data_IF_400000867272
#
_entry.id   IF_400000867272
#
_cell.length_a   1.000
_cell.length_b   1.000
_cell.length_c   1.000
_cell.angle_alpha   90.00
_cell.angle_beta   90.00
_cell.angle_gamma   90.00
#
_symmetry.space_group_name_H-M   'P 1'
#
loop_
_entity.id
_entity.type
_entity.pdbx_description
1 polymer ?
#
# COMPACT_ATOMS: atom_id res chain seq x y z
N UNK A 1 -1.92 -14.58 16.76
CA UNK A 1 -0.85 -12.98 16.10
C UNK A 1 -0.15 -13.54 14.76
N UNK A 2 -0.65 -13.39 13.44
CA UNK A 2 -0.70 -13.69 12.24
C UNK A 2 0.81 -13.68 12.03
N UNK A 3 1.62 -14.40 11.91
CA UNK A 3 3.23 -14.11 11.66
C UNK A 3 3.86 -13.62 10.59
N UNK A 4 5.30 -13.15 10.76
CA UNK A 4 5.51 -11.77 9.58
C UNK A 4 5.51 -12.87 8.54
N UNK A 5 5.17 -14.31 8.40
CA UNK A 5 5.14 -15.62 7.16
C UNK A 5 4.17 -15.53 6.23
N UNK A 6 2.78 -15.18 7.31
CA UNK A 6 1.39 -15.08 6.20
C UNK A 6 1.44 -13.50 5.64
N UNK A 7 2.24 -12.35 6.41
CA UNK A 7 2.17 -11.38 5.45
C UNK A 7 3.04 -11.44 4.12
N UNK A 8 4.46 -11.71 4.40
CA UNK A 8 5.22 -12.48 3.02
C UNK A 8 5.02 -13.07 2.21
N UNK A 9 4.29 -14.43 2.57
CA UNK A 9 2.93 -14.99 1.60
C UNK A 9 1.99 -13.96 0.60
N UNK A 10 1.23 -13.19 1.55
CA UNK A 10 0.09 -12.14 0.90
C UNK A 10 0.84 -11.05 0.28
N UNK A 11 1.81 -10.70 0.69
CA UNK A 11 2.60 -9.68 -0.61
C UNK A 11 2.73 -10.39 -1.65
N UNK A 12 3.72 -11.61 -1.67
CA UNK A 12 4.13 -12.55 -2.88
C UNK A 12 2.69 -12.92 -4.04
N UNK A 13 1.73 -12.92 -2.90
CA UNK A 13 0.80 -13.55 -3.96
C UNK A 13 -0.52 -12.39 -4.39
N UNK A 14 0.06 -11.37 -3.77
CA UNK A 14 -0.70 -9.89 -4.27
C UNK A 14 0.38 -9.39 -5.44
N UNK A 15 1.59 -9.45 -5.28
CA UNK A 15 2.55 -9.75 -6.69
C UNK A 15 2.17 -10.03 -7.60
N UNK A 16 1.76 -11.09 -7.99
CA UNK A 16 1.21 -11.94 -8.86
C UNK A 16 -0.13 -11.60 -8.80
N UNK A 17 -0.34 -10.78 -8.61
CA UNK A 17 -1.92 -10.17 -9.13
C UNK A 17 -2.88 -10.91 -8.81
N UNK A 18 -2.84 -12.21 -7.83
CA UNK A 18 -3.42 -12.88 -7.11
C UNK A 18 -4.74 -11.84 -5.65
N UNK A 19 -5.83 -11.91 -6.29
CA UNK A 19 -6.89 -11.95 -4.97
C UNK A 19 -6.86 -12.72 -3.60
N UNK A 20 -6.60 -11.97 -2.66
CA UNK A 20 -6.51 -12.43 -1.48
C UNK A 20 -7.80 -12.61 -0.65
N UNK A 21 -8.56 -13.73 -0.06
CA UNK A 21 -9.82 -14.32 0.14
C UNK A 21 -10.43 -12.99 1.39
N UNK A 22 -11.19 -13.08 1.41
CA UNK A 22 -11.85 -11.83 2.08
C UNK A 22 -11.54 -11.98 3.45
N UNK A 23 -11.58 -12.74 4.25
CA UNK A 23 -10.77 -12.78 5.71
C UNK A 23 -9.52 -12.32 5.83
N UNK A 24 -8.50 -12.53 4.95
CA UNK A 24 -7.54 -11.93 5.15
C UNK A 24 -7.50 -10.75 4.81
N UNK A 25 -7.88 -9.94 3.70
CA UNK A 25 -8.64 -8.69 3.43
C UNK A 25 -8.67 -7.46 4.73
N UNK A 26 -9.74 -8.44 4.84
CA UNK A 26 -10.78 -7.68 6.39
C UNK A 26 -9.69 -7.61 7.36
N UNK A 27 -8.66 -8.84 7.46
CA UNK A 27 -7.55 -8.61 8.66
C UNK A 27 -6.76 -7.92 8.72
N UNK A 28 -6.03 -7.69 7.40
CA UNK A 28 -5.43 -6.65 6.53
C UNK A 28 -5.50 -5.31 6.88
N UNK A 29 -6.67 -5.27 6.60
CA UNK A 29 -7.78 -3.62 6.57
C UNK A 29 -7.52 -3.24 8.31
N UNK A 30 -7.82 -4.04 9.08
CA UNK A 30 -7.91 -3.83 10.56
C UNK A 30 -6.69 -3.83 11.22
N UNK A 31 -5.53 -4.21 10.56
CA UNK A 31 -4.27 -3.95 11.13
C UNK A 31 -3.88 -2.36 10.85
N UNK A 32 -4.01 -2.26 9.52
CA UNK A 32 -3.17 -1.12 8.97
C UNK A 32 -4.08 -0.32 9.09
N UNK A 33 -5.05 0.25 9.84
CA UNK A 33 -6.43 0.55 10.41
C UNK A 33 -5.82 1.31 11.98
N UNK A 34 -5.32 0.24 12.60
CA UNK A 34 -4.71 0.37 13.74
C UNK A 34 -3.42 1.35 13.96
N UNK A 35 -2.61 0.44 12.60
CA UNK A 35 -1.41 1.58 12.63
C UNK A 35 -1.39 2.77 12.20
N UNK A 36 -2.32 3.52 11.21
CA UNK A 36 -2.80 4.45 10.53
C UNK A 36 -3.45 5.45 11.92
N UNK A 37 -4.31 5.08 12.42
CA UNK A 37 -5.08 5.70 13.59
C UNK A 37 -3.83 5.94 14.57
N UNK A 38 -3.29 5.64 14.66
CA UNK A 38 -1.46 6.14 15.72
C UNK A 38 -1.08 6.93 14.95
N UNK A 39 -0.77 7.30 13.42
CA UNK A 39 -0.07 8.07 12.82
C UNK A 39 -0.35 9.38 13.20
N UNK A 40 0.75 10.60 13.31
CA UNK A 40 0.34 11.91 13.28
C UNK A 40 -0.38 12.12 12.00
N UNK A 41 -0.47 13.18 11.58
CA UNK A 41 -1.66 14.28 10.28
C UNK A 41 -0.24 14.46 9.55
N UNK A 42 1.37 14.79 9.86
CA UNK A 42 2.54 15.39 9.70
C UNK A 42 3.62 14.45 10.29
N UNK A 43 3.80 13.16 8.71
CA UNK A 43 4.93 12.37 9.21
C UNK A 43 5.93 12.71 8.38
N UNK A 44 7.34 12.62 9.57
CA UNK A 44 8.50 12.68 9.88
C UNK A 44 9.24 11.50 8.41
N UNK A 45 9.70 12.15 7.21
CA UNK A 45 10.07 10.69 6.64
C UNK A 45 11.67 11.19 6.70
N UNK A 46 12.70 9.90 6.23
CA UNK A 46 14.09 10.20 6.67
C UNK A 46 14.63 9.64 5.15
N UNK A 47 15.52 10.23 5.23
CA UNK A 47 16.08 10.14 3.17
C UNK A 47 17.08 8.79 4.03
N UNK A 48 17.32 8.30 2.46
CA UNK A 48 16.75 8.56 1.18
C UNK A 48 15.60 7.96 1.12
N UNK A 49 14.75 8.70 0.19
CA UNK A 49 13.06 8.05 -0.03
C UNK A 49 13.09 8.50 -1.53
N UNK A 50 11.72 7.22 -2.22
CA UNK A 50 11.42 7.27 -3.27
C UNK A 50 10.15 7.21 -3.36
N UNK A 51 9.55 8.59 -3.67
CA UNK A 51 8.88 9.71 -3.71
C UNK A 51 7.92 9.74 -5.12
N UNK A 52 6.72 8.62 -4.59
CA UNK A 52 5.93 8.17 -5.43
C UNK A 52 4.36 8.77 -5.45
N UNK A 53 4.29 9.14 -6.89
CA UNK A 53 2.75 10.08 -7.59
C UNK A 53 1.73 9.30 -7.60
N UNK A 54 0.48 9.46 -8.24
CA UNK A 54 -0.59 9.25 -8.59
C UNK A 54 -0.52 7.72 -9.35
N UNK A 55 -1.29 6.81 -8.77
CA UNK A 55 -1.28 5.60 -9.21
C UNK A 55 -2.62 4.82 -10.04
N UNK A 56 -3.39 5.88 -9.55
CA UNK A 56 -4.57 5.30 -10.15
C UNK A 56 -4.93 3.80 -10.98
N UNK A 57 -4.76 2.96 -9.88
CA UNK A 57 -5.06 1.46 -10.35
C UNK A 57 -4.04 0.79 -11.17
N UNK A 58 -3.33 1.52 -11.34
CA UNK A 58 -2.17 0.87 -12.57
C UNK A 58 -1.25 -0.14 -12.07
N UNK A 59 -1.74 -1.28 -11.60
CA UNK A 59 -0.48 -2.13 -10.79
C UNK A 59 0.79 -2.81 -11.75
N UNK A 60 0.24 -2.68 -12.72
CA UNK A 60 2.12 -3.10 -13.46
C UNK A 60 2.96 -2.23 -13.02
N UNK A 61 2.70 -0.51 -13.54
CA UNK A 61 3.31 0.72 -13.30
C UNK A 61 4.01 0.15 -11.92
N UNK A 62 2.86 0.08 -10.77
CA UNK A 62 3.57 -0.19 -9.25
C UNK A 62 4.70 -1.23 -9.07
N UNK A 63 4.73 -2.56 -9.95
CA UNK A 63 5.63 -3.57 -9.77
C UNK A 63 6.86 -2.66 -10.41
N UNK A 64 7.01 -2.33 -11.40
CA UNK A 64 7.88 -1.65 -12.53
C UNK A 64 8.87 -0.58 -10.99
N UNK A 65 7.72 0.16 -10.49
CA UNK A 65 8.32 1.21 -9.46
C UNK A 65 9.04 0.59 -8.26
N UNK A 66 8.36 -0.41 -8.12
CA UNK A 66 9.74 -1.26 -6.92
C UNK A 66 10.78 -1.79 -7.90
N UNK A 67 10.43 -2.76 -8.72
CA UNK A 67 11.93 -3.27 -9.25
C UNK A 67 12.76 -2.03 -9.80
N UNK A 68 12.68 -0.71 -10.09
CA UNK A 68 13.44 0.46 -10.77
C UNK A 68 13.92 0.99 -9.21
N UNK A 69 13.23 1.59 -8.32
CA UNK A 69 13.28 1.60 -6.83
C UNK A 69 14.22 0.79 -5.66
N UNK A 70 13.78 0.03 -6.18
CA UNK A 70 14.62 -1.77 -5.14
C UNK A 70 13.43 -1.98 -3.96
N UNK A 71 13.45 -3.10 -3.39
CA UNK A 71 12.51 -3.50 -2.40
C UNK A 71 12.32 -3.11 -0.88
N UNK A 72 11.71 -2.93 -0.74
CA UNK A 72 11.71 -2.32 0.98
C UNK A 72 12.04 -4.02 1.62
N UNK A 73 12.91 -4.17 2.42
CA UNK A 73 13.40 -2.54 3.31
C UNK A 73 14.36 -1.83 3.28
N UNK A 74 15.03 -2.36 2.16
CA UNK A 74 16.57 -1.42 1.71
C UNK A 74 15.74 0.27 1.30
N UNK A 75 15.02 0.11 0.43
CA UNK A 75 14.47 1.79 0.16
C UNK A 75 13.41 2.11 1.03
N UNK A 76 13.45 3.04 1.37
CA UNK A 76 11.90 3.75 1.94
C UNK A 76 11.07 4.50 0.95
N UNK A 77 9.79 4.37 1.04
CA UNK A 77 8.52 4.94 0.26
C UNK A 77 8.07 5.91 0.50
N UNK A 78 7.84 7.30 0.46
CA UNK A 78 6.65 7.87 0.15
C UNK A 78 5.79 8.15 -0.86
N UNK A 79 4.24 7.47 -0.47
CA UNK A 79 3.34 7.39 -1.75
C UNK A 79 2.73 8.85 -1.60
N UNK A 80 2.50 9.70 -2.21
CA UNK A 80 1.43 10.56 -2.39
C UNK A 80 -0.31 10.87 -2.44
N UNK A 81 -0.72 9.71 -2.56
CA UNK A 81 -2.20 9.01 -2.71
C UNK A 81 -2.77 9.11 -3.99
N UNK A 82 -4.11 9.15 -4.14
CA UNK A 82 -4.24 8.74 -5.46
C UNK A 82 -4.41 7.07 -6.13
N UNK A 83 -4.75 6.41 -5.38
CA UNK A 83 -4.33 5.07 -5.48
C UNK A 83 -5.42 4.44 -6.17
N UNK A 84 -6.60 4.93 -5.98
CA UNK A 84 -7.50 4.00 -6.62
C UNK A 84 -7.98 4.99 -7.53
N UNK A 85 -9.33 4.55 -8.40
CA UNK A 85 -10.12 5.38 -9.28
C UNK A 85 -9.17 5.10 -10.72
N UNK A 86 -9.98 4.96 -12.11
CA UNK A 86 -9.25 4.45 -13.30
C UNK A 86 -8.66 3.45 -14.07
N UNK A 87 -8.50 2.97 -13.05
CA UNK A 87 -7.52 1.64 -13.58
C UNK A 87 -8.62 0.18 -13.13
N UNK A 88 -8.61 -1.05 -13.74
CA UNK A 88 -8.86 -2.19 -13.47
C UNK A 88 -8.55 -3.16 -12.30
N UNK A 89 -7.35 -2.53 -11.72
CA UNK A 89 -6.35 -3.56 -11.02
C UNK A 89 -6.45 -2.41 -9.40
N UNK A 90 -7.74 -1.52 -9.08
CA UNK A 90 -7.63 -0.63 -8.02
C UNK A 90 -7.51 -1.22 -6.36
N UNK A 91 -7.97 -2.70 -6.62
CA UNK A 91 -8.20 -3.53 -5.15
C UNK A 91 -6.57 -4.27 -4.88
N UNK A 92 -6.10 -4.35 -5.68
CA UNK A 92 -5.00 -5.68 -5.87
C UNK A 92 -3.53 -4.57 -5.48
N UNK A 93 -3.69 -3.12 -6.10
CA UNK A 93 -2.61 -2.07 -5.58
C UNK A 93 -3.12 -1.40 -4.44
N UNK A 94 -4.02 -1.26 -4.29
CA UNK A 94 -4.73 -0.80 -2.71
C UNK A 94 -4.09 -1.83 -1.76
N UNK A 95 -4.37 -3.71 -1.67
CA UNK A 95 -4.06 -4.24 -1.11
C UNK A 95 -2.63 -4.65 -0.73
N UNK A 96 -1.94 -4.37 -1.68
CA UNK A 96 -0.03 -4.11 -1.93
C UNK A 96 0.51 -3.64 -0.83
N UNK A 97 -0.22 -2.27 -1.41
CA UNK A 97 0.45 -1.22 -0.52
C UNK A 97 0.08 -1.36 1.04
N UNK A 98 -1.68 -1.75 1.45
CA UNK A 98 -1.26 -1.60 2.89
C UNK A 98 -0.89 -3.32 3.47
N UNK A 99 -0.81 -3.87 2.53
CA UNK A 99 0.53 -5.37 2.74
C UNK A 99 1.51 -4.34 3.62
N UNK A 100 2.28 -4.43 2.45
CA UNK A 100 3.65 -3.20 2.77
C UNK A 100 3.54 -2.84 3.98
N UNK A 101 2.45 -1.35 4.19
CA UNK A 101 2.53 -0.57 5.25
C UNK A 101 2.65 -1.56 6.45
N UNK A 102 1.76 -2.20 6.50
CA UNK A 102 1.57 -3.49 7.81
C UNK A 102 2.95 -3.84 8.00
N UNK A 103 3.77 -4.48 7.18
CA UNK A 103 4.48 -5.41 7.32
C UNK A 103 6.24 -4.65 7.22
N UNK A 104 6.12 -3.24 6.58
CA UNK A 104 7.47 -2.08 7.07
C UNK A 104 6.61 -0.91 7.48
N UNK A 105 6.01 -0.54 8.73
CA UNK A 105 5.58 0.62 9.09
C UNK A 105 6.26 1.76 8.85
N UNK A 106 7.77 1.26 9.31
CA UNK A 106 9.03 2.74 9.44
C UNK A 106 9.79 3.08 8.15
N UNK A 107 9.50 2.44 6.96
CA UNK A 107 10.10 2.12 5.48
C UNK A 107 8.79 2.62 4.95
N UNK A 108 7.33 2.14 4.72
CA UNK A 108 6.48 2.84 3.77
C UNK A 108 5.40 3.81 4.51
N UNK A 109 5.28 4.82 3.78
CA UNK A 109 4.52 6.20 4.36
C UNK A 109 3.70 6.08 3.14
N UNK A 110 2.47 6.18 3.60
CA UNK A 110 0.96 6.18 2.72
C UNK A 110 0.32 7.74 3.07
N UNK A 111 0.30 8.75 2.21
CA UNK A 111 -0.22 9.80 2.51
C UNK A 111 -2.13 9.56 1.50
N UNK A 112 -2.47 10.42 2.14
CA UNK A 112 -4.42 10.41 1.63
C UNK A 112 -4.75 11.42 0.34
N UNK A 113 -4.56 10.90 -0.47
CA UNK A 113 -5.27 11.52 -2.00
C UNK A 113 -6.78 11.76 -1.69
N UNK A 114 -7.35 12.84 -2.75
CA UNK A 114 -8.45 13.49 -3.33
C UNK A 114 -9.39 12.11 -3.19
N UNK A 115 -8.63 11.13 -4.15
CA UNK A 115 -9.88 9.78 -4.55
C UNK A 115 -9.80 8.47 -3.24
N UNK A 116 -9.51 9.01 -1.99
CA UNK A 116 -9.22 7.75 -0.99
C UNK A 116 -10.82 8.92 -0.03
N UNK A 117 -11.78 9.16 -1.04
CA UNK A 117 -12.77 9.95 -0.10
C UNK A 117 -14.03 9.46 -0.38
N UNK A 118 -15.02 8.62 -0.35
CA UNK A 118 -16.48 8.65 -0.19
C UNK A 118 -17.22 9.16 -1.03
N UNK A 119 -16.75 10.35 -0.98
CA UNK A 119 -17.47 11.20 -2.30
C UNK A 119 -16.92 11.22 -3.59
N UNK A 120 -15.68 10.44 -3.94
CA UNK A 120 -15.06 10.57 -4.97
C UNK A 120 -15.64 9.07 -5.55
N UNK A 121 -15.24 7.90 -4.55
CA UNK A 121 -15.77 6.44 -4.89
C UNK A 121 -17.18 6.26 -4.70
N UNK A 122 -17.83 6.92 -5.20
CA UNK A 122 -19.68 6.54 -5.06
C UNK A 122 -19.97 6.20 -6.97
N UNK A 123 -19.38 5.87 -7.41
CA UNK A 123 -19.24 5.66 -8.81
C UNK A 123 -19.17 4.06 -9.47
#
# INVERSE_FOLDING_TARGET
>A
MPSHADLDHQISQLRDCKFLPEVEVKTLCEKAKAILMEEWNVQPVRCPVTVCGDIHGQFYDLIELFRIGGDAPDTNYLFMGDYVDRGYYSVETVSLLVALKVRYRDRITILRGNHESRQITQV
#
